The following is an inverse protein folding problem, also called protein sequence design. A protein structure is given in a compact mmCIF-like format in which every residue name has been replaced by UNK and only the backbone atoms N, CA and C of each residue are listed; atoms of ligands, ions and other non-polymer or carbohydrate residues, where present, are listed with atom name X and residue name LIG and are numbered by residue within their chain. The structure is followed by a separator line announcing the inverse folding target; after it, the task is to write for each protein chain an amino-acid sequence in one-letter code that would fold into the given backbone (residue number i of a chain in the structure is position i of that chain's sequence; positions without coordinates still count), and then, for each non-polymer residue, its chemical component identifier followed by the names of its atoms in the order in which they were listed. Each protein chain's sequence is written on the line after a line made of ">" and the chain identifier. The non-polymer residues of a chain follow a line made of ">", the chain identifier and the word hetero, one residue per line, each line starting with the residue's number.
data_IF_853023124084
#
_entry.id   IF_853023124084
#
_cell.length_a   1.000
_cell.length_b   1.000
_cell.length_c   1.000
_cell.angle_alpha   90.00
_cell.angle_beta   90.00
_cell.angle_gamma   90.00
#
_symmetry.space_group_name_H-M   'P 1'
#
loop_
_entity.id
_entity.type
_entity.pdbx_description
1 polymer ?
#
# COMPACT_ATOMS: atom_id res chain seq x y z
N UNK A 1 -23.82 -42.13 -6.19
CA UNK A 1 -22.61 -40.90 -5.85
C UNK A 1 -23.40 -40.87 -7.02
N UNK A 2 -23.54 -39.49 -7.37
CA UNK A 2 -24.68 -38.48 -8.12
C UNK A 2 -23.06 -38.34 -9.20
N UNK A 3 -22.43 -38.57 -9.90
CA UNK A 3 -21.40 -37.81 -10.95
C UNK A 3 -22.05 -36.75 -11.53
N UNK A 4 -21.42 -35.72 -10.66
CA UNK A 4 -21.72 -34.26 -11.34
C UNK A 4 -20.72 -33.84 -12.26
N UNK A 5 -20.93 -33.73 -13.96
CA UNK A 5 -20.07 -33.48 -15.02
C UNK A 5 -20.43 -32.12 -14.36
N UNK A 6 -18.70 -31.18 -14.81
CA UNK A 6 -18.76 -29.98 -14.96
C UNK A 6 -17.85 -29.75 -16.48
N UNK A 7 -18.43 -29.01 -16.87
CA UNK A 7 -17.77 -28.06 -18.03
C UNK A 7 -17.04 -27.37 -17.54
N UNK A 8 -15.35 -27.27 -18.10
CA UNK A 8 -14.47 -26.17 -17.68
C UNK A 8 -14.02 -25.51 -18.64
N UNK A 9 -14.43 -23.62 -18.64
CA UNK A 9 -14.11 -22.82 -19.85
C UNK A 9 -13.08 -22.51 -19.17
N UNK A 10 -12.01 -22.12 -19.66
CA UNK A 10 -10.79 -20.82 -19.38
C UNK A 10 -11.55 -19.53 -19.16
N UNK A 11 -10.64 -18.41 -18.82
CA UNK A 11 -11.02 -16.98 -18.82
C UNK A 11 -10.91 -16.34 -19.88
N UNK A 12 -10.29 -16.84 -21.27
CA UNK A 12 -10.40 -16.75 -22.58
C UNK A 12 -10.70 -17.04 -23.27
N UNK A 13 -12.03 -17.91 -23.11
CA UNK A 13 -13.25 -18.31 -23.58
C UNK A 13 -14.71 -17.32 -23.53
N UNK A 14 -14.50 -16.15 -22.47
CA UNK A 14 -15.60 -15.42 -22.05
C UNK A 14 -14.64 -13.79 -21.69
N UNK A 15 -13.41 -13.67 -21.66
CA UNK A 15 -13.44 -12.27 -21.55
C UNK A 15 -13.32 -11.39 -22.35
N UNK A 16 -13.16 -11.41 -23.28
CA UNK A 16 -13.91 -10.58 -24.72
C UNK A 16 -14.94 -10.68 -25.05
N UNK A 17 -16.40 -11.06 -24.26
CA UNK A 17 -17.62 -11.12 -24.30
C UNK A 17 -18.20 -9.71 -23.43
N UNK A 18 -17.24 -9.35 -22.98
CA UNK A 18 -17.92 -8.26 -21.66
C UNK A 18 -16.58 -7.23 -21.48
N UNK A 19 -16.88 -5.81 -20.95
CA UNK A 19 -15.76 -5.13 -20.23
C UNK A 19 -16.24 -4.94 -18.73
N UNK A 20 -15.29 -5.47 -17.99
CA UNK A 20 -15.44 -5.11 -16.67
C UNK A 20 -15.41 -3.28 -16.10
N UNK A 21 -16.64 -3.03 -15.56
CA UNK A 21 -17.04 -1.89 -15.05
C UNK A 21 -15.77 -1.06 -15.05
N UNK A 22 -15.18 0.44 -16.05
CA UNK A 22 -14.09 1.07 -15.46
C UNK A 22 -14.45 2.36 -14.85
N UNK A 23 -13.81 3.15 -13.88
CA UNK A 23 -12.56 2.48 -13.59
C UNK A 23 -13.04 1.93 -12.17
N UNK A 24 -12.14 0.96 -12.10
CA UNK A 24 -12.42 -0.26 -10.50
C UNK A 24 -11.41 0.20 -9.48
N UNK A 25 -11.42 -0.43 -8.92
CA UNK A 25 -10.24 0.06 -7.44
C UNK A 25 -9.15 -0.09 -7.70
N UNK A 26 -8.31 -1.21 -8.33
CA UNK A 26 -6.97 -1.39 -8.54
C UNK A 26 -6.66 -0.69 -9.94
N UNK A 27 -5.19 -0.74 -10.27
CA UNK A 27 -4.58 -0.28 -10.99
C UNK A 27 -4.56 -1.21 -12.22
N UNK A 28 -5.82 -1.10 -13.26
CA UNK A 28 -5.84 -1.86 -14.46
C UNK A 28 -4.78 -1.68 -15.54
N UNK A 29 -3.92 -2.28 -15.41
CA UNK A 29 -2.08 -2.18 -16.34
C UNK A 29 -1.76 -3.76 -16.74
N UNK A 30 -2.37 -4.55 -16.50
CA UNK A 30 -1.66 -6.20 -17.10
C UNK A 30 -2.98 -7.02 -17.72
N UNK A 31 -2.53 -7.49 -19.04
CA UNK A 31 -3.33 -7.60 -19.87
C UNK A 31 -4.15 -8.93 -19.33
N UNK A 32 -3.57 -10.28 -18.97
CA UNK A 32 -3.98 -11.16 -17.91
C UNK A 32 -5.37 -10.57 -16.88
N UNK A 33 -4.74 -10.02 -15.91
CA UNK A 33 -5.68 -9.48 -14.95
C UNK A 33 -6.63 -9.17 -15.38
N UNK A 34 -6.54 -7.89 -16.19
CA UNK A 34 -8.16 -7.30 -17.04
C UNK A 34 -8.22 -8.32 -17.75
N UNK A 35 -8.15 -9.50 -18.28
CA UNK A 35 -9.10 -10.60 -18.88
C UNK A 35 -9.85 -11.29 -17.49
N UNK A 36 -8.73 -11.51 -16.28
CA UNK A 36 -9.51 -12.09 -14.79
C UNK A 36 -10.93 -11.13 -14.35
N UNK A 37 -10.80 -9.53 -14.46
CA UNK A 37 -11.87 -8.90 -14.33
C UNK A 37 -13.08 -8.76 -15.05
N UNK A 38 -12.73 -9.32 -16.76
CA UNK A 38 -13.83 -9.34 -17.74
C UNK A 38 -14.06 -10.44 -17.61
N UNK A 39 -13.62 -11.82 -17.11
CA UNK A 39 -14.41 -12.97 -16.81
C UNK A 39 -15.36 -13.06 -15.86
N UNK A 40 -14.62 -11.75 -14.54
CA UNK A 40 -15.70 -12.04 -12.87
C UNK A 40 -16.96 -11.46 -13.32
N UNK A 41 -16.51 -10.48 -14.37
CA UNK A 41 -17.77 -9.15 -14.41
C UNK A 41 -18.70 -10.16 -15.56
N UNK A 42 -18.55 -11.24 -16.53
CA UNK A 42 -19.26 -12.21 -17.11
C UNK A 42 -19.67 -13.38 -16.55
N UNK A 43 -18.87 -13.78 -15.34
CA UNK A 43 -19.98 -14.95 -14.64
C UNK A 43 -20.73 -14.20 -13.90
N UNK A 44 -20.48 -12.84 -13.11
CA UNK A 44 -21.48 -12.57 -12.52
C UNK A 44 -22.86 -12.33 -13.17
N UNK A 45 -23.09 -11.90 -14.34
CA UNK A 45 -23.68 -11.97 -14.73
C UNK A 45 -24.77 -13.26 -15.66
N UNK A 46 -24.25 -14.59 -15.68
CA UNK A 46 -24.54 -15.81 -15.96
C UNK A 46 -24.75 -15.81 -14.82
N UNK A 47 -26.29 -17.29 -14.40
CA UNK A 47 -26.43 -17.33 -13.34
C UNK A 47 -25.72 -19.46 -13.22
N UNK A 48 -25.42 -19.45 -14.48
CA UNK A 48 -25.14 -21.00 -14.93
C UNK A 48 -23.40 -20.91 -14.90
N UNK A 49 -22.89 -20.24 -14.83
CA UNK A 49 -21.41 -19.93 -14.78
C UNK A 49 -21.31 -19.80 -13.26
N UNK A 50 -19.71 -19.96 -12.92
CA UNK A 50 -19.02 -19.79 -11.25
C UNK A 50 -17.72 -19.88 -12.14
N UNK A 51 -16.61 -19.23 -10.71
CA UNK A 51 -15.80 -18.77 -11.12
C UNK A 51 -14.77 -19.63 -10.34
N UNK A 52 -13.37 -20.19 -10.85
CA UNK A 52 -12.80 -20.79 -9.85
C UNK A 52 -11.40 -20.26 -10.26
N UNK A 53 -10.81 -19.09 -9.12
CA UNK A 53 -9.44 -18.70 -9.44
C UNK A 53 -8.28 -19.66 -9.13
N UNK A 54 -7.00 -19.86 -9.95
CA UNK A 54 -5.95 -20.77 -9.96
C UNK A 54 -5.37 -19.39 -9.05
N UNK A 55 -4.14 -19.45 -7.87
CA UNK A 55 -3.91 -18.92 -7.58
C UNK A 55 -2.40 -19.43 -7.18
N UNK A 56 -1.02 -18.97 -7.38
CA UNK A 56 -0.01 -19.23 -6.79
C UNK A 56 0.65 -18.75 -5.60
N UNK A 57 1.73 -18.35 -5.01
CA UNK A 57 2.19 -18.21 -4.01
C UNK A 57 2.01 -16.71 -4.14
N UNK A 58 1.40 -16.28 -2.69
CA UNK A 58 0.99 -14.55 -2.76
C UNK A 58 1.60 -13.49 -3.08
N UNK A 59 3.58 -13.92 -3.95
CA UNK A 59 3.85 -12.20 -3.87
C UNK A 59 3.86 -12.39 -5.20
N UNK A 60 3.31 -10.77 -5.68
CA UNK A 60 3.04 -10.49 -6.88
C UNK A 60 1.78 -9.54 -7.09
N UNK A 61 1.28 -9.66 -8.27
CA UNK A 61 -0.64 -8.75 -8.82
C UNK A 61 -1.40 -9.89 -8.09
N UNK A 62 -0.91 -11.25 -7.93
CA UNK A 62 -1.81 -12.34 -7.25
C UNK A 62 -2.66 -11.80 -6.55
N UNK A 63 -2.16 -11.01 -5.49
CA UNK A 63 -2.53 -10.71 -4.28
C UNK A 63 -3.92 -9.61 -4.62
N UNK A 64 -3.66 -9.18 -5.26
CA UNK A 64 -4.02 -7.72 -5.79
C UNK A 64 -5.55 -8.51 -6.45
N UNK A 65 -5.32 -8.68 -7.88
CA UNK A 65 -6.22 -9.55 -8.35
C UNK A 65 -6.76 -10.35 -8.14
N UNK A 66 -7.33 -10.83 -6.68
CA UNK A 66 -7.74 -11.86 -6.23
C UNK A 66 -8.43 -11.44 -5.28
N UNK A 67 -8.52 -9.98 -4.98
CA UNK A 67 -9.29 -8.94 -4.01
C UNK A 67 -10.00 -8.39 -4.56
N UNK A 68 -9.98 -8.15 -6.21
CA UNK A 68 -10.60 -7.27 -7.09
C UNK A 68 -11.82 -8.23 -7.53
N UNK A 69 -11.23 -9.75 -8.10
CA UNK A 69 -11.93 -10.49 -8.24
C UNK A 69 -13.18 -10.93 -7.27
N UNK A 70 -12.96 -10.68 -5.91
CA UNK A 70 -14.04 -11.37 -5.17
C UNK A 70 -15.06 -9.95 -4.99
N UNK A 71 -14.20 -8.83 -5.00
CA UNK A 71 -15.16 -7.45 -5.36
C UNK A 71 -16.35 -7.79 -6.38
N UNK A 72 -15.90 -8.14 -7.88
CA UNK A 72 -16.52 -8.04 -8.59
C UNK A 72 -17.70 -9.46 -7.83
N UNK A 73 -17.26 -9.93 -7.65
CA UNK A 73 -18.09 -11.15 -7.89
C UNK A 73 -19.22 -11.19 -6.19
N UNK A 74 -18.63 -10.62 -6.01
CA UNK A 74 -19.83 -10.21 -4.59
C UNK A 74 -20.48 -9.45 -5.06
N UNK A 75 -20.40 -8.42 -5.39
CA UNK A 75 -21.47 -7.24 -6.23
C UNK A 75 -22.72 -7.50 -7.12
N UNK A 76 -22.43 -9.35 -7.47
CA UNK A 76 -23.29 -10.05 -8.04
C UNK A 76 -23.98 -11.31 -7.03
N UNK A 77 -24.06 -11.23 -6.33
CA UNK A 77 -24.37 -12.35 -5.11
C UNK A 77 -23.68 -13.48 -5.48
N UNK A 78 -22.09 -13.68 -6.37
CA UNK A 78 -21.66 -14.95 -6.63
C UNK A 78 -20.35 -15.21 -5.29
N UNK A 79 -20.75 -16.38 -5.11
CA UNK A 79 -19.29 -16.94 -4.48
C UNK A 79 -17.60 -17.09 -5.29
N UNK A 80 -17.01 -16.36 -3.93
CA UNK A 80 -15.58 -16.30 -4.85
C UNK A 80 -14.94 -17.80 -4.42
N UNK A 81 -14.36 -18.89 -5.52
CA UNK A 81 -13.32 -19.42 -5.42
C UNK A 81 -12.06 -19.63 -5.75
N UNK A 82 -11.63 -19.44 -4.84
CA UNK A 82 -9.99 -19.65 -4.70
C UNK A 82 -9.35 -20.73 -4.33
N UNK A 83 -8.19 -21.03 -5.26
CA UNK A 83 -7.76 -22.25 -5.01
C UNK A 83 -5.56 -21.99 -5.23
N UNK A 84 -5.20 -22.55 -4.08
CA UNK A 84 -3.98 -21.46 -3.47
C UNK A 84 -3.28 -23.14 -4.14
N UNK A 85 -2.22 -22.95 -5.35
CA UNK A 85 -1.36 -23.97 -5.77
C UNK A 85 -0.06 -23.64 -5.57
N UNK A 86 0.08 -24.49 -4.58
CA UNK A 86 1.47 -24.55 -3.97
C UNK A 86 2.57 -25.90 -4.13
N UNK A 87 3.76 -25.66 -4.03
CA UNK A 87 4.48 -26.69 -4.07
C UNK A 87 3.99 -28.11 -3.56
N UNK A 88 3.21 -27.95 -2.74
CA UNK A 88 2.72 -28.97 -1.84
C UNK A 88 1.30 -29.22 -2.36
N UNK A 89 1.01 -30.46 -3.29
CA UNK A 89 -0.09 -31.08 -3.38
C UNK A 89 -0.99 -31.37 -2.70
N UNK A 90 -2.05 -30.42 -1.96
CA UNK A 90 -3.16 -30.34 -1.29
C UNK A 90 -4.30 -30.52 -1.83
N UNK A 91 -4.66 -31.81 -2.52
CA UNK A 91 -5.83 -32.39 -3.42
C UNK A 91 -7.39 -32.52 -2.54
N UNK A 92 -6.66 -32.43 -1.14
CA UNK A 92 -7.93 -32.80 -0.45
C UNK A 92 -8.92 -31.30 0.18
N UNK A 93 -7.70 -30.44 0.35
CA UNK A 93 -8.37 -28.19 0.26
C UNK A 93 -9.30 -28.48 -1.16
N UNK A 94 -8.43 -29.16 -1.77
CA UNK A 94 -8.72 -28.48 -3.30
C UNK A 94 -10.31 -29.53 -3.52
N UNK A 95 -10.65 -30.68 -3.36
CA UNK A 95 -11.72 -31.20 -3.14
C UNK A 95 -12.62 -30.65 -2.60
N UNK A 96 -12.73 -29.99 -1.20
CA UNK A 96 -13.41 -29.42 -0.11
C UNK A 96 -13.84 -28.29 -0.54
N UNK A 97 -13.23 -27.50 -1.22
CA UNK A 97 -13.40 -26.50 -1.82
C UNK A 97 -14.04 -26.33 -3.12
N UNK A 98 -14.10 -27.37 -4.28
CA UNK A 98 -14.83 -27.34 -5.00
C UNK A 98 -15.98 -28.57 -4.52
N UNK A 99 -16.63 -28.80 -3.88
CA UNK A 99 -18.13 -29.44 -3.36
C UNK A 99 -18.28 -28.85 -2.45
N UNK A 100 -18.00 -27.90 -1.71
CA UNK A 100 -18.75 -26.58 -1.49
C UNK A 100 -19.42 -25.45 -2.45
N UNK A 101 -18.06 -25.23 -3.55
CA UNK A 101 -19.15 -24.61 -4.20
C UNK A 101 -20.37 -25.26 -4.73
N UNK A 102 -19.63 -26.26 -5.59
CA UNK A 102 -21.26 -27.16 -5.66
C UNK A 102 -22.02 -27.57 -5.08
N UNK A 103 -22.38 -27.07 -3.82
CA UNK A 103 -23.23 -27.33 -2.96
C UNK A 103 -23.97 -25.75 -2.86
N UNK A 104 -22.83 -24.57 -3.02
CA UNK A 104 -23.48 -23.44 -3.20
C UNK A 104 -24.31 -23.23 -4.35
N UNK A 105 -23.77 -23.70 -5.46
CA UNK A 105 -25.08 -23.77 -7.43
C UNK A 105 -25.97 -24.52 -7.14
N UNK A 106 -26.25 -25.45 -6.34
CA UNK A 106 -27.42 -26.33 -6.32
C UNK A 106 -28.52 -25.38 -5.34
N UNK A 107 -27.63 -24.82 -3.93
CA UNK A 107 -28.93 -23.84 -3.21
C UNK A 107 -28.97 -22.59 -3.91
N UNK A 108 -28.67 -22.35 -4.61
CA UNK A 108 -28.55 -21.06 -5.68
C UNK A 108 -29.81 -21.22 -6.81
N UNK A 109 -29.82 -22.23 -7.34
CA UNK A 109 -31.07 -22.81 -8.56
C UNK A 109 -31.73 -23.07 -7.84
N UNK A 110 -32.18 -23.71 -6.65
CA UNK A 110 -33.27 -23.98 -5.68
C UNK A 110 -34.21 -23.01 -5.68
N UNK A 111 -33.73 -21.42 -5.60
CA UNK A 111 -34.23 -20.05 -5.02
C UNK A 111 -34.50 -19.36 -6.34
N UNK A 112 -35.39 -19.55 -6.97
CA UNK A 112 -36.42 -18.67 -8.08
C UNK A 112 -35.19 -17.13 -8.34
N UNK A 113 -34.95 -16.90 -9.07
CA UNK A 113 -33.57 -15.27 -8.69
C UNK A 113 -34.93 -14.40 -9.65
N UNK A 114 -34.85 -13.01 -8.84
CA UNK A 114 -34.94 -12.06 -9.39
C UNK A 114 -34.20 -11.71 -10.83
N UNK A 115 -34.68 -10.54 -11.66
CA UNK A 115 -33.68 -10.25 -12.30
C UNK A 115 -32.51 -9.08 -11.26
N UNK A 116 -30.91 -9.87 -12.09
CA UNK A 116 -29.87 -8.97 -11.28
C UNK A 116 -29.54 -7.69 -12.17
N UNK A 117 -29.50 -6.96 -11.12
CA UNK A 117 -28.92 -5.52 -11.27
C UNK A 117 -27.91 -5.70 -12.08
N UNK A 118 -27.33 -5.02 -13.02
CA UNK A 118 -25.63 -4.23 -12.76
C UNK A 118 -24.77 -4.42 -11.60
N UNK A 119 -24.12 -5.31 -11.35
CA UNK A 119 -22.79 -5.02 -10.18
C UNK A 119 -22.44 -4.16 -9.77
N UNK A 120 -22.47 -3.74 -8.87
CA UNK A 120 -21.71 -2.10 -8.10
C UNK A 120 -20.63 -1.99 -7.68
N UNK A 121 -19.28 -2.32 -8.56
CA UNK A 121 -18.42 -2.90 -8.04
C UNK A 121 -17.01 -1.66 -8.44
N UNK A 122 -17.50 -0.32 -9.13
CA UNK A 122 -17.26 0.73 -9.44
C UNK A 122 -16.55 1.22 -8.44
N UNK A 123 -15.17 2.15 -8.86
CA UNK A 123 -14.61 2.86 -7.82
C UNK A 123 -15.21 3.69 -7.64
N UNK A 124 -15.55 4.06 -6.39
CA UNK A 124 -16.02 5.14 -5.44
C UNK A 124 -14.60 5.57 -4.21
N UNK A 125 -14.71 7.00 -4.60
CA UNK A 125 -13.40 7.70 -4.11
C UNK A 125 -13.92 8.89 -4.08
N UNK A 126 -13.73 9.51 -2.46
CA UNK A 126 -13.29 10.96 -2.45
C UNK A 126 -12.97 11.79 -2.75
N UNK A 127 -12.53 12.74 -3.44
CA UNK A 127 -11.23 13.90 -4.15
C UNK A 127 -10.91 14.84 -3.52
N UNK A 128 -9.43 15.04 -3.20
CA UNK A 128 -8.91 16.29 -2.73
C UNK A 128 -8.93 17.38 -3.37
N UNK A 129 -9.78 18.01 -2.63
CA UNK A 129 -9.86 19.21 -3.14
C UNK A 129 -9.19 20.32 -3.18
N UNK A 130 -8.95 21.63 -4.03
CA UNK A 130 -8.73 22.92 -3.73
C UNK A 130 -8.78 23.56 -2.32
N UNK A 131 -10.03 23.22 -1.82
CA UNK A 131 -10.61 23.85 -0.47
C UNK A 131 -10.58 23.08 0.23
N UNK A 132 -10.02 22.04 0.78
CA UNK A 132 -9.19 20.95 1.03
C UNK A 132 -8.35 21.50 1.39
N UNK A 133 -7.28 21.80 0.85
CA UNK A 133 -5.88 22.06 1.33
C UNK A 133 -5.34 23.14 2.53
N UNK A 134 -5.90 24.01 2.57
CA UNK A 134 -6.38 24.77 3.74
C UNK A 134 -6.68 24.05 5.21
N UNK A 135 -7.09 23.61 5.09
CA UNK A 135 -7.77 23.21 6.59
C UNK A 135 -7.86 21.59 6.33
N UNK A 136 -7.07 20.87 6.15
CA UNK A 136 -7.12 19.30 5.84
C UNK A 136 -5.40 18.83 6.60
N UNK A 137 -5.62 17.75 7.36
CA UNK A 137 -4.36 17.42 8.08
C UNK A 137 -4.66 16.25 7.25
N UNK A 138 -3.25 16.24 6.29
CA UNK A 138 -2.61 15.08 5.40
C UNK A 138 -1.75 13.81 6.01
N UNK A 139 -2.49 12.61 6.49
CA UNK A 139 -1.83 11.66 7.18
C UNK A 139 -0.96 11.21 6.39
N UNK A 140 0.33 11.01 6.95
CA UNK A 140 1.09 9.95 6.14
C UNK A 140 2.00 8.87 6.85
N UNK A 141 1.99 7.20 5.86
CA UNK A 141 2.02 6.51 6.83
C UNK A 141 3.88 6.57 7.27
N UNK A 142 4.59 6.12 8.33
CA UNK A 142 6.03 5.88 8.57
C UNK A 142 6.37 4.23 7.79
N UNK A 143 6.95 4.81 6.48
CA UNK A 143 7.93 3.59 5.68
C UNK A 143 9.27 3.26 5.83
N UNK A 144 10.05 4.81 6.69
CA UNK A 144 11.23 4.23 6.34
C UNK A 144 11.68 5.20 7.35
N UNK A 145 11.89 4.99 8.94
CA UNK A 145 11.95 6.19 10.07
C UNK A 145 12.85 7.26 9.38
N UNK A 146 13.97 7.18 9.15
CA UNK A 146 15.08 8.48 8.83
C UNK A 146 14.37 9.48 7.65
N UNK A 147 13.92 8.81 6.22
CA UNK A 147 13.25 9.23 5.59
C UNK A 147 12.12 10.18 5.67
N UNK A 148 11.28 9.42 6.10
CA UNK A 148 10.10 10.11 6.24
C UNK A 148 9.63 10.71 6.96
N UNK A 149 10.49 11.03 8.14
CA UNK A 149 10.66 12.43 9.18
C UNK A 149 10.68 13.29 8.59
N UNK A 150 12.05 13.27 7.45
CA UNK A 150 12.53 14.44 6.32
C UNK A 150 11.32 14.99 5.70
N UNK A 151 10.82 13.78 4.99
CA UNK A 151 9.94 13.99 3.87
C UNK A 151 8.54 14.61 4.25
N UNK A 152 7.86 14.19 5.82
CA UNK A 152 7.14 15.36 6.34
C UNK A 152 7.17 16.97 6.58
N UNK A 153 8.46 17.53 6.54
CA UNK A 153 9.17 18.54 6.46
C UNK A 153 9.51 18.91 4.90
N UNK A 154 9.38 18.10 4.15
CA UNK A 154 9.25 18.65 2.94
C UNK A 154 7.75 19.34 2.42
N UNK A 155 6.30 18.05 2.61
CA UNK A 155 5.84 18.12 2.73
C UNK A 155 4.90 19.56 3.32
N UNK A 156 4.91 19.92 4.59
CA UNK A 156 4.72 21.13 5.23
C UNK A 156 5.45 22.00 4.87
N UNK A 157 6.59 22.11 4.17
CA UNK A 157 7.12 23.42 3.31
C UNK A 157 6.53 23.80 1.83
N UNK A 158 5.72 22.41 1.51
CA UNK A 158 5.12 23.11 0.23
C UNK A 158 3.58 23.34 0.51
N UNK A 159 3.46 23.84 1.75
CA UNK A 159 2.34 24.41 2.44
C UNK A 159 1.06 23.36 2.27
N UNK A 160 1.58 22.02 3.03
CA UNK A 160 0.09 21.49 3.29
C UNK A 160 0.38 21.00 5.21
N UNK A 161 -0.82 20.82 5.64
CA UNK A 161 -0.69 20.57 7.05
C UNK A 161 -0.14 18.67 7.00
N UNK A 162 0.49 18.54 7.07
CA UNK A 162 0.79 17.11 6.63
C UNK A 162 1.93 16.60 8.56
N UNK A 163 1.07 15.62 8.60
CA UNK A 163 1.54 14.91 9.60
C UNK A 163 2.14 13.05 9.65
N UNK A 164 3.26 13.02 9.91
CA UNK A 164 3.74 11.51 9.98
C UNK A 164 3.03 10.72 10.98
N UNK A 165 2.72 9.96 11.00
CA UNK A 165 2.38 8.37 11.49
C UNK A 165 3.63 7.51 12.13
N UNK A 166 3.85 7.90 13.16
CA UNK A 166 5.46 7.14 13.98
C UNK A 166 5.16 5.83 13.86
N UNK A 167 4.29 5.76 14.71
CA UNK A 167 3.94 4.86 15.91
C UNK A 167 3.24 3.18 14.75
N UNK A 168 4.23 2.05 15.48
CA UNK A 168 3.55 0.95 14.48
C UNK A 168 3.90 0.18 15.74
N UNK A 169 2.90 -0.66 16.59
CA UNK A 169 2.68 -1.50 16.97
C UNK A 169 1.86 -2.32 16.76
N UNK A 170 2.10 -3.62 17.57
CA UNK A 170 1.09 -5.26 17.49
C UNK A 170 -0.48 -4.94 17.03
N UNK A 171 -0.97 -3.63 17.96
CA UNK A 171 -2.04 -3.10 17.20
C UNK A 171 -2.39 -2.94 15.70
N UNK A 172 -1.25 -1.82 15.77
CA UNK A 172 -1.02 -1.61 13.80
C UNK A 172 -1.76 -2.79 12.79
N UNK A 173 -0.72 -3.84 13.56
CA UNK A 173 -0.47 -5.23 12.56
C UNK A 173 -2.20 -5.75 12.43
N UNK A 174 -2.34 -6.05 13.78
CA UNK A 174 -3.98 -6.72 13.74
C UNK A 174 -4.71 -6.04 13.36
N UNK A 175 -5.22 -4.12 13.37
CA UNK A 175 -6.03 -3.25 12.36
C UNK A 175 -5.58 -3.40 10.85
N UNK A 176 -4.32 -3.83 10.55
CA UNK A 176 -4.43 -3.80 9.30
C UNK A 176 -4.51 -5.23 8.42
N UNK A 177 -4.81 -6.12 9.32
CA UNK A 177 -4.70 -7.75 8.73
C UNK A 177 -6.35 -8.13 8.90
N UNK A 178 -6.98 -7.25 9.59
CA UNK A 178 -8.19 -6.81 9.57
C UNK A 178 -9.07 -6.48 8.43
N UNK A 179 -8.64 -5.35 7.41
CA UNK A 179 -8.91 -4.80 6.00
C UNK A 179 -8.26 -5.70 5.20
N UNK A 180 -6.89 -5.74 5.19
CA UNK A 180 -6.30 -6.48 3.87
C UNK A 180 -5.81 -7.57 3.91
N UNK A 181 -6.38 -8.19 2.87
CA UNK A 181 -5.91 -9.61 2.38
C UNK A 181 -4.42 -10.58 2.63
N UNK A 182 -4.70 -11.26 3.52
CA UNK A 182 -3.32 -12.02 4.58
C UNK A 182 -2.08 -12.40 3.27
N UNK A 183 -2.84 -12.17 1.96
CA UNK A 183 -1.20 -12.81 0.57
C UNK A 183 -0.89 -11.71 0.54
N UNK A 184 -1.55 -10.23 0.51
CA UNK A 184 -0.65 -9.07 0.65
C UNK A 184 0.69 -8.87 1.20
N UNK A 185 1.53 -8.30 0.71
CA UNK A 185 2.76 -8.05 1.17
C UNK A 185 2.68 -6.82 2.92
N UNK A 186 3.35 -7.20 3.27
CA UNK A 186 3.33 -7.15 5.21
C UNK A 186 3.22 -5.48 5.03
N UNK A 187 4.34 -4.92 4.44
CA UNK A 187 4.11 -3.73 4.34
C UNK A 187 2.71 -2.92 3.62
N UNK A 188 1.60 -3.39 3.33
CA UNK A 188 0.88 -2.86 3.06
C UNK A 188 -0.16 -3.32 4.30
N UNK A 189 -0.31 -4.08 4.77
CA UNK A 189 -0.84 -4.18 5.73
C UNK A 189 -0.45 -3.06 6.99
N UNK A 190 1.14 -3.40 7.30
CA UNK A 190 1.11 -1.78 8.19
C UNK A 190 0.81 -0.17 7.97
N UNK A 191 0.88 0.21 6.73
CA UNK A 191 0.18 1.37 6.52
C UNK A 191 -0.90 1.34 6.08
N UNK A 192 -1.87 0.77 5.78
CA UNK A 192 -3.08 0.28 5.94
C UNK A 192 -3.88 0.71 7.51
N UNK A 193 -3.38 -0.82 8.52
CA UNK A 193 -3.03 -0.60 9.82
C UNK A 193 -2.77 0.87 10.78
N UNK A 194 -1.77 1.33 9.98
CA UNK A 194 -1.32 2.95 10.84
C UNK A 194 -2.56 3.84 10.34
N UNK A 195 -3.24 3.68 9.38
CA UNK A 195 -3.80 4.94 8.43
C UNK A 195 -5.37 4.53 9.68
N UNK A 196 -6.08 3.31 9.15
CA UNK A 196 -6.95 3.36 10.29
C UNK A 196 -7.12 3.18 11.38
N UNK A 197 -5.92 2.79 12.10
CA UNK A 197 -5.46 3.30 13.51
C UNK A 197 -5.56 4.72 14.19
N UNK A 198 -5.09 5.47 13.05
CA UNK A 198 -4.87 7.05 13.21
C UNK A 198 -6.59 7.21 13.25
N UNK A 199 -6.99 7.24 12.25
CA UNK A 199 -8.85 7.88 12.43
C UNK A 199 -9.69 7.07 13.20
N UNK A 200 -9.37 5.61 13.80
CA UNK A 200 -9.97 5.39 15.08
C UNK A 200 -9.48 5.64 16.30
N UNK A 201 -8.59 6.59 16.24
CA UNK A 201 -7.68 7.18 17.98
C UNK A 201 -9.07 8.61 18.24
N UNK A 202 -9.52 8.86 17.22
CA UNK A 202 -10.00 10.21 18.26
C UNK A 202 -9.03 11.14 18.00
N UNK A 203 -7.76 11.28 17.28
CA UNK A 203 -7.26 12.01 17.38
C UNK A 203 -7.13 13.64 16.23
N UNK A 204 -7.61 12.93 15.13
CA UNK A 204 -8.27 14.30 14.23
C UNK A 204 -9.86 14.20 13.57
N UNK A 205 -9.76 15.05 13.44
CA UNK A 205 -11.21 15.12 12.34
C UNK A 205 -11.53 14.46 11.86
N UNK A 206 -12.37 13.60 11.24
CA UNK A 206 -12.44 12.56 10.12
C UNK A 206 -13.22 13.22 9.38
N UNK A 207 -13.82 15.00 9.45
CA UNK A 207 -14.28 15.66 8.24
C UNK A 207 -12.83 16.65 7.51
N UNK A 208 -11.97 16.69 8.20
CA UNK A 208 -10.48 17.94 7.97
C UNK A 208 -9.37 16.65 7.83
N UNK A 209 -9.87 15.25 7.58
CA UNK A 209 -8.43 14.57 7.29
C UNK A 209 -8.30 14.07 5.80
N UNK A 210 -7.17 13.90 5.27
CA UNK A 210 -6.67 13.39 4.28
C UNK A 210 -5.76 12.22 4.44
N UNK A 211 -5.55 11.12 3.57
CA UNK A 211 -4.25 10.13 4.18
C UNK A 211 -3.58 10.78 2.45
N UNK A 212 -2.37 10.16 2.60
CA UNK A 212 -1.30 10.26 1.07
C UNK A 212 -0.74 9.05 1.00
N UNK A 213 -1.22 8.29 -0.09
CA UNK A 213 -0.14 7.19 -0.13
C UNK A 213 0.87 7.18 -1.83
N UNK A 214 1.83 6.74 -1.91
CA UNK A 214 2.64 6.88 -3.34
C UNK A 214 1.94 5.75 -4.12
N UNK A 215 1.75 6.18 -5.62
CA UNK A 215 1.20 5.41 -6.41
C UNK A 215 2.22 5.71 -7.53
N UNK A 216 3.45 4.09 -8.02
CA UNK A 216 4.54 4.18 -8.87
C UNK A 216 4.40 3.87 -10.26
N UNK A 217 3.32 3.18 -10.52
CA UNK A 217 2.53 3.09 -11.39
C UNK A 217 3.34 1.67 -12.14
N UNK A 218 4.50 1.18 -11.54
CA UNK A 218 5.49 -0.38 -12.07
C UNK A 218 4.48 -1.16 -11.68
N UNK A 219 5.17 -2.71 -11.58
CA UNK A 219 4.63 -3.82 -11.84
C UNK A 219 4.69 -4.64 -10.12
N UNK A 220 4.92 -3.54 -9.35
CA UNK A 220 5.02 -3.83 -8.05
C UNK A 220 3.26 -3.49 -7.18
N UNK A 221 3.10 -4.46 -6.54
CA UNK A 221 2.08 -4.55 -5.65
C UNK A 221 1.73 -3.13 -4.71
N UNK A 222 3.26 -2.34 -4.33
CA UNK A 222 2.88 -1.11 -4.25
C UNK A 222 2.00 0.16 -5.10
N UNK A 223 1.90 0.09 -5.99
CA UNK A 223 0.96 0.86 -6.97
C UNK A 223 -0.24 0.67 -6.87
N UNK A 224 -0.79 -0.53 -5.98
CA UNK A 224 -2.27 -1.10 -5.33
C UNK A 224 -2.32 -0.55 -3.84
N UNK A 225 -1.33 -0.25 -3.06
CA UNK A 225 -1.60 -0.11 -1.65
C UNK A 225 -2.74 1.03 -1.95
N UNK A 226 -2.80 2.00 -2.20
CA UNK A 226 -3.98 2.96 -2.12
C UNK A 226 -5.02 2.33 -2.51
N UNK A 227 -5.63 1.35 -2.99
CA UNK A 227 -6.09 0.57 -3.40
C UNK A 227 -6.74 -0.36 -2.11
N UNK A 228 -6.02 -0.64 -1.59
CA UNK A 228 -6.22 -1.40 -0.09
C UNK A 228 -6.66 -0.73 0.83
N UNK A 229 -6.05 0.80 0.87
CA UNK A 229 -6.46 1.69 2.13
C UNK A 229 -8.16 2.21 1.65
N UNK A 230 -7.71 2.26 0.46
CA UNK A 230 -9.88 2.59 0.37
C UNK A 230 -10.93 1.97 0.16
N UNK A 231 -10.37 0.48 0.20
CA UNK A 231 -11.20 -0.74 0.53
C UNK A 231 -11.28 -1.25 2.09
N UNK A 232 -10.06 -0.42 2.60
CA UNK A 232 -9.86 -0.36 4.60
C UNK A 232 -11.36 0.80 4.97
N UNK A 233 -10.85 1.83 4.13
CA UNK A 233 -11.57 2.77 4.69
C UNK A 233 -13.09 2.35 4.49
N UNK A 234 -13.92 2.03 3.18
CA UNK A 234 -15.09 1.34 3.02
C UNK A 234 -15.60 0.26 3.97
N UNK A 235 -14.74 -0.49 4.70
CA UNK A 235 -15.40 -1.24 4.96
C UNK A 235 -14.64 -1.31 6.75
N UNK A 236 -14.28 -0.06 7.04
CA UNK A 236 -13.90 0.45 8.78
C UNK A 236 -15.24 1.63 8.83
N UNK A 237 -15.96 2.08 7.61
CA UNK A 237 -16.90 3.11 7.74
C UNK A 237 -16.78 4.67 7.40
N UNK A 238 -15.18 4.82 6.81
CA UNK A 238 -14.29 5.99 6.78
C UNK A 238 -14.43 6.56 5.16
N UNK A 239 -15.57 6.18 4.65
CA UNK A 239 -15.51 6.25 2.92
C UNK A 239 -15.18 7.69 2.65
N UNK A 240 -15.20 8.62 3.75
CA UNK A 240 -15.37 10.33 3.10
C UNK A 240 -14.41 10.78 3.45
N UNK A 241 -13.30 10.05 4.06
CA UNK A 241 -12.19 10.08 4.13
C UNK A 241 -11.18 10.52 2.45
N UNK A 242 -10.40 11.56 1.86
CA UNK A 242 -9.92 11.50 0.77
C UNK A 242 -8.42 10.69 0.82
N UNK A 243 -7.88 9.88 -0.03
CA UNK A 243 -6.86 9.35 -0.39
C UNK A 243 -6.29 9.63 -1.19
N UNK A 244 -5.09 10.79 -1.10
CA UNK A 244 -4.59 11.30 -2.08
C UNK A 244 -3.45 10.20 -2.95
N UNK A 245 -3.63 9.80 -4.29
CA UNK A 245 -2.52 9.90 -4.97
C UNK A 245 -1.25 10.78 -4.82
N UNK A 246 -0.13 10.18 -4.42
CA UNK A 246 1.17 10.66 -5.06
C UNK A 246 1.63 10.07 -6.10
N UNK A 247 1.87 10.40 -6.96
CA UNK A 247 1.95 9.72 -8.38
C UNK A 247 2.48 10.66 -9.23
N UNK A 248 3.51 10.47 -10.17
CA UNK A 248 4.34 11.69 -11.44
C UNK A 248 3.63 10.95 -12.70
N UNK A 249 3.20 9.80 -12.72
CA UNK A 249 2.95 9.51 -14.01
C UNK A 249 1.70 10.18 -14.95
N UNK A 250 0.70 10.41 -13.64
CA UNK A 250 -0.63 11.13 -13.72
C UNK A 250 -1.59 10.60 -13.89
N UNK A 251 -1.69 8.91 -13.20
CA UNK A 251 -2.44 7.65 -12.79
C UNK A 251 -4.22 8.50 -12.11
N UNK A 252 -3.79 9.54 -11.58
CA UNK A 252 -4.63 10.16 -11.19
C UNK A 252 -4.42 11.24 -10.66
N UNK A 253 -5.88 12.20 -11.25
CA UNK A 253 -6.09 13.72 -10.99
C UNK A 253 -6.52 14.14 -9.41
N UNK A 254 -5.45 14.84 -8.94
CA UNK A 254 -5.67 15.37 -7.32
C UNK A 254 -5.81 16.76 -7.14
N UNK A 255 -6.85 17.46 -7.78
CA UNK A 255 -6.31 19.07 -7.85
C UNK A 255 -6.22 20.09 -6.75
N UNK A 256 -6.20 19.42 -5.20
CA UNK A 256 -5.71 19.63 -3.88
C UNK A 256 -4.51 19.45 -4.11
N UNK A 257 -3.97 18.45 -4.14
CA UNK A 257 -2.64 18.29 -4.22
C UNK A 257 -1.68 18.33 -5.21
N UNK A 258 -0.39 19.26 -5.45
CA UNK A 258 0.22 19.61 -6.79
C UNK A 258 1.81 19.42 -6.25
N UNK A 259 2.07 18.61 -7.36
CA UNK A 259 3.97 18.37 -7.14
C UNK A 259 3.89 19.66 -7.69
N UNK A 260 4.96 20.73 -6.92
CA UNK A 260 5.56 22.32 -7.17
C UNK A 260 6.67 21.95 -6.95
N UNK A 261 7.94 22.34 -8.04
CA UNK A 261 9.13 22.48 -7.76
C UNK A 261 9.69 22.65 -6.69
N UNK A 262 9.51 23.18 -5.30
CA UNK A 262 9.56 23.26 -4.22
C UNK A 262 9.92 22.14 -3.70
N UNK A 263 8.61 21.69 -3.58
CA UNK A 263 7.94 20.18 -3.06
C UNK A 263 9.26 19.27 -3.48
N UNK A 264 9.28 19.06 -5.14
CA UNK A 264 10.74 18.49 -5.57
C UNK A 264 11.72 18.11 -5.06
N UNK A 265 12.60 19.13 -4.86
CA UNK A 265 13.41 19.94 -4.05
C UNK A 265 13.73 19.52 -2.80
N UNK A 266 12.64 19.53 -2.00
CA UNK A 266 12.03 19.63 -0.91
C UNK A 266 12.22 17.80 -0.46
N UNK A 267 11.60 17.00 -1.46
CA UNK A 267 11.73 15.07 -1.47
C UNK A 267 13.32 15.21 -1.98
N UNK A 268 14.02 15.40 -2.68
CA UNK A 268 15.41 15.46 -2.83
C UNK A 268 16.32 15.31 -1.72
N UNK A 269 16.13 16.59 -1.60
CA UNK A 269 16.93 17.07 0.08
C UNK A 269 16.88 15.99 1.50
N UNK A 270 15.77 15.81 1.14
CA UNK A 270 14.95 14.88 2.38
C UNK A 270 15.64 13.42 1.71
N UNK A 271 15.93 13.01 0.46
CA UNK A 271 16.67 11.81 -0.01
C UNK A 271 17.80 11.65 0.78
N UNK A 272 18.53 12.91 0.12
CA UNK A 272 19.84 12.48 0.86
C UNK A 272 20.61 12.50 2.00
N UNK A 273 20.11 13.57 2.50
CA UNK A 273 20.03 13.95 4.28
C UNK A 273 20.16 12.20 4.48
N UNK A 274 18.42 11.89 4.26
CA UNK A 274 18.30 10.37 4.82
C UNK A 274 18.57 9.66 4.88
N UNK A 275 19.96 9.31 3.40
CA UNK A 275 20.75 8.36 3.36
C UNK A 275 21.96 8.17 3.41
N UNK A 276 22.42 9.66 4.33
CA UNK A 276 23.55 10.21 4.16
C UNK A 276 23.11 9.81 6.24
N UNK A 277 22.46 10.70 7.20
CA UNK A 277 22.75 10.20 8.10
C UNK A 277 22.36 9.13 8.43
N UNK A 278 21.51 8.39 8.05
CA UNK A 278 21.72 7.08 8.14
C UNK A 278 22.84 6.11 7.85
N UNK A 279 23.69 6.38 6.91
CA UNK A 279 25.17 5.87 6.83
C UNK A 279 25.92 6.27 7.82
N UNK A 280 25.74 7.57 8.23
CA UNK A 280 26.77 7.97 9.38
C UNK A 280 26.54 7.01 10.63
N UNK A 281 25.54 6.97 10.76
CA UNK A 281 24.78 6.65 12.01
C UNK A 281 25.02 5.32 11.96
N UNK A 282 24.86 4.45 11.04
CA UNK A 282 25.03 3.07 11.59
C UNK A 282 26.58 2.60 11.10
N UNK A 283 27.43 3.50 10.62
CA UNK A 283 28.91 3.63 10.65
C UNK A 283 29.73 3.56 11.74
N UNK A 284 29.33 5.02 12.14
CA UNK A 284 29.89 5.18 13.88
C UNK A 284 29.42 4.29 14.91
N UNK A 285 28.29 4.03 14.91
CA UNK A 285 27.79 3.78 16.22
C UNK A 285 28.09 2.19 16.64
N UNK A 286 28.47 1.53 15.46
CA UNK A 286 29.16 0.20 15.92
C UNK A 286 30.15 0.23 16.58
N UNK A 287 31.45 1.19 16.12
CA UNK A 287 32.41 1.68 16.53
C UNK A 287 32.88 2.67 17.30
N UNK A 288 31.90 3.37 17.96
CA UNK A 288 31.93 4.49 19.36
C UNK A 288 32.72 4.14 20.05
N UNK A 289 33.81 5.09 20.50
CA UNK A 289 33.85 4.47 21.94
C UNK A 289 33.16 5.19 23.23
N UNK A 290 32.57 6.13 23.17
CA UNK A 290 31.56 6.99 23.92
C UNK A 290 30.37 6.38 23.47
N UNK A 291 29.49 5.58 24.20
CA UNK A 291 28.89 5.10 23.58
C UNK A 291 27.39 6.02 23.97
N UNK A 292 26.37 6.19 22.46
CA UNK A 292 25.28 7.01 22.64
C UNK A 292 26.11 8.38 22.01
N UNK A 293 27.22 9.11 22.14
CA UNK A 293 27.67 10.08 21.10
C UNK A 293 27.13 10.31 19.74
N UNK A 294 27.40 9.05 18.96
CA UNK A 294 27.24 8.67 17.48
C UNK A 294 25.26 9.07 17.46
N UNK A 295 24.34 8.83 18.66
CA UNK A 295 23.03 8.68 18.05
C UNK A 295 22.42 10.47 18.43
N UNK A 296 23.10 11.13 19.60
CA UNK A 296 23.33 12.16 19.74
C UNK A 296 23.69 13.27 18.67
N UNK A 297 24.87 13.00 18.28
CA UNK A 297 24.77 13.98 16.94
C UNK A 297 23.65 13.75 15.89
N UNK A 298 23.54 12.35 15.84
CA UNK A 298 22.44 12.15 14.58
C UNK A 298 21.48 12.78 15.37
N UNK A 299 21.12 12.65 16.38
CA UNK A 299 19.74 13.44 16.40
C UNK A 299 19.47 15.24 16.62
N UNK A 300 21.15 15.69 16.51
CA UNK A 300 21.00 17.32 16.56
C UNK A 300 21.04 17.26 14.74
N UNK A 301 21.71 16.38 14.01
CA UNK A 301 21.50 16.80 12.63
C UNK A 301 20.41 16.77 11.85
N UNK A 302 19.26 15.59 12.55
CA UNK A 302 18.10 15.05 12.31
C UNK A 302 17.11 16.42 12.51
N UNK A 303 17.17 17.17 13.48
CA UNK A 303 16.43 18.30 13.48
C UNK A 303 16.84 19.53 12.83
N UNK A 304 18.50 19.93 12.35
CA UNK A 304 18.99 20.60 11.92
C UNK A 304 18.36 20.34 10.10
N UNK A 305 18.83 19.19 9.92
CA UNK A 305 18.03 18.79 8.68
C UNK A 305 16.47 18.69 7.78
N UNK A 306 15.71 18.71 9.09
CA UNK A 306 14.28 19.38 9.05
C UNK A 306 14.26 20.44 8.73
N UNK A 307 14.90 21.70 9.11
CA UNK A 307 14.85 22.59 9.15
C UNK A 307 15.77 23.62 7.91
N UNK A 308 16.45 22.47 7.77
CA UNK A 308 17.07 23.10 5.94
C UNK A 308 16.23 22.03 4.34
N UNK A 309 15.45 21.40 5.03
CA UNK A 309 14.44 20.60 3.78
C UNK A 309 13.88 21.73 3.62
N UNK A 310 12.96 22.81 4.54
CA UNK A 310 12.04 23.71 4.60
C UNK A 310 12.48 25.16 4.15
N UNK A 311 13.87 25.42 4.27
CA UNK A 311 14.45 26.89 4.13
C UNK A 311 15.90 26.96 3.22
N UNK A 312 16.48 26.05 2.93
CA UNK A 312 17.60 26.09 2.97
C UNK A 312 18.01 26.21 1.07
N UNK A 313 19.40 27.02 0.84
CA UNK A 313 19.27 27.46 -0.34
C UNK A 313 20.39 26.18 -1.17
N UNK A 314 20.40 25.96 -2.37
CA UNK A 314 21.53 25.02 -2.56
C UNK A 314 22.64 25.25 -2.16
N UNK A 315 23.38 26.12 -1.95
CA UNK A 315 24.74 26.40 -1.16
C UNK A 315 24.76 26.21 0.01
N UNK A 316 23.62 26.17 1.27
CA UNK A 316 23.42 25.89 2.18
C UNK A 316 23.30 24.42 2.41
N UNK A 317 22.65 23.82 1.53
CA UNK A 317 22.42 22.18 1.22
C UNK A 317 23.89 21.23 0.85
N UNK A 318 24.11 21.93 -0.24
CA UNK A 318 25.93 21.20 -0.47
C UNK A 318 26.46 21.79 0.56
N UNK A 319 26.79 22.84 1.70
CA UNK A 319 27.86 22.94 2.56
C UNK A 319 27.49 21.98 3.98
N UNK A 320 26.21 21.77 3.94
CA UNK A 320 25.64 20.99 5.25
C UNK A 320 25.92 19.54 4.94
N UNK A 321 25.83 18.99 3.83
CA UNK A 321 26.39 17.41 3.70
C UNK A 321 28.01 17.44 3.91
N UNK A 322 28.87 18.34 3.76
CA UNK A 322 30.25 18.47 4.11
C UNK A 322 30.70 18.79 5.49
N UNK A 323 29.22 19.77 6.28
CA UNK A 323 29.94 19.70 7.70
C UNK A 323 29.25 18.60 8.51
N UNK A 324 27.88 17.47 8.08
CA UNK A 324 27.52 16.52 8.51
C UNK A 324 28.53 15.30 8.59
N UNK A 325 29.31 15.45 7.66
CA UNK A 325 30.37 14.65 7.46
C UNK A 325 31.87 14.76 8.53
N UNK A 326 32.11 15.85 7.92
CA UNK A 326 32.85 16.69 9.27
C UNK A 326 32.64 16.20 10.60
N UNK A 327 31.54 16.86 11.33
CA UNK A 327 31.46 16.25 12.74
C UNK A 327 31.19 14.87 13.18
N UNK A 328 30.83 14.00 12.23
CA UNK A 328 30.86 12.72 12.27
C UNK A 328 32.57 11.78 12.44
N UNK A 329 33.18 12.60 11.46
CA UNK A 329 34.05 12.25 11.87
C UNK A 329 35.17 12.66 13.05
N UNK A 330 34.58 13.05 13.82
CA UNK A 330 34.97 13.79 15.03
C UNK A 330 35.12 12.86 16.02
N UNK A 331 33.98 11.86 15.81
CA UNK A 331 33.33 10.99 16.56
C UNK A 331 34.78 9.60 17.06
N UNK A 332 35.20 9.73 18.11
CA UNK A 332 36.43 8.85 18.36
C UNK A 332 35.75 7.10 18.04
N UNK A 333 36.55 6.31 17.60
CA UNK A 333 36.63 5.16 17.02
C UNK A 333 37.51 4.42 17.37
N UNK A 334 37.14 2.90 17.96
CA UNK A 334 37.32 1.95 17.89
C UNK A 334 37.92 0.95 17.14
N UNK A 335 38.76 1.96 16.40
CA UNK A 335 39.47 0.78 15.12
C UNK A 335 40.10 -0.63 15.29
N UNK A 336 40.59 -0.58 16.30
CA UNK A 336 41.41 -1.94 16.78
C UNK A 336 40.76 -3.27 16.56
N UNK A 337 39.31 -3.33 16.66
CA UNK A 337 38.46 -4.99 16.79
C UNK A 337 38.09 -4.09 15.22
N UNK A 338 37.90 -5.54 14.38
CA UNK A 338 37.08 -5.25 13.13
C UNK A 338 35.92 -6.47 13.24
N UNK A 339 34.93 -6.01 13.35
CA UNK A 339 33.87 -6.01 13.87
C UNK A 339 33.62 -7.43 12.25
N UNK A 340 32.82 -8.53 12.25
CA UNK A 340 32.11 -9.14 11.25
C UNK A 340 31.39 -7.91 10.38
N UNK A 341 31.24 -7.82 9.15
CA UNK A 341 29.76 -7.65 8.23
C UNK A 341 29.07 -8.38 7.91
N UNK A 342 27.44 -8.36 8.42
CA UNK A 342 26.69 -9.18 7.82
C UNK A 342 25.81 -8.34 7.33
N UNK A 343 25.44 -8.67 5.86
CA UNK A 343 24.28 -8.78 4.89
C UNK A 343 22.77 -9.53 5.35
N UNK A 344 22.18 -8.63 5.37
CA UNK A 344 20.63 -8.70 6.06
C UNK A 344 20.30 -9.23 4.28
N UNK A 345 19.68 -9.91 4.21
CA UNK A 345 18.70 -10.59 2.46
C UNK A 345 17.23 -10.76 3.09
N UNK A 346 16.17 -10.28 2.26
CA UNK A 346 15.25 -10.52 2.70
C UNK A 346 13.70 -9.47 2.01
N UNK A 347 12.49 -9.67 2.55
CA UNK A 347 11.66 -8.81 2.60
C UNK A 347 11.86 -7.06 3.04
N UNK A 348 10.91 -6.89 2.85
CA UNK A 348 11.28 -4.95 3.60
C UNK A 348 11.04 -4.97 4.79
N UNK A 349 10.42 -6.23 5.14
CA UNK A 349 10.25 -5.95 6.98
C UNK A 349 11.01 -5.81 7.96
N UNK A 350 12.70 -5.74 7.14
CA UNK A 350 13.81 -6.14 8.00
C UNK A 350 14.58 -4.61 8.38
N UNK A 351 13.64 -3.47 8.25
CA UNK A 351 14.40 -2.53 8.42
C UNK A 351 13.75 -1.54 9.35
#
# INVERSE_FOLDING_TARGET
>A
MSTTFICVLTEDSVSDKTEAKRPIRVVDQWVFHARLYAAADFVGKHDNLELVQLNSFGCGVDAVTTDQVEEILSSYDKMYTLIKIDEVNNLGAVRIRIRSLLASMNKRMAKKQEEKADGDYGLKKKIFTKEMRKDYTILIPQMAPVHFDLLESAVQAAGYNAVLLRDCTQHTVETGLKYVNNDACYPSILVTGQMIEALESGKYDLNKTALIMSQTGGGCRATNYIGFIRKALKDAGFSNVPVISFNVVGMEKMPGFKITPKLIEGLVKSVVYGDLLQKMLTKNRAYEINKGETQKLYDEWMAKCKQMVKKSTNKQFKQSIYDIVNDFEKIELDTSIKKPKVGIVGEVLIK
#
